data_IF_548171835937
#
_entry.id   IF_548171835937
#
_cell.length_a   1.000
_cell.length_b   1.000
_cell.length_c   1.000
_cell.angle_alpha   90.00
_cell.angle_beta   90.00
_cell.angle_gamma   90.00
#
_symmetry.space_group_name_H-M   'P 1'
#
loop_
_entity.id
_entity.type
_entity.pdbx_description
1 polymer ?
#
# COMPACT_ATOMS: atom_id res chain seq x y z
N UNK A 1 5.16 0.46 12.01
CA UNK A 1 6.19 1.25 12.11
C UNK A 1 6.17 2.72 11.11
N UNK A 2 6.67 3.73 11.47
CA UNK A 2 6.57 5.04 10.52
C UNK A 2 8.27 5.35 10.23
N UNK A 3 8.58 5.22 9.21
CA UNK A 3 10.15 5.60 9.12
C UNK A 3 9.94 6.86 8.43
N UNK A 4 9.21 7.74 7.84
CA UNK A 4 9.30 8.70 6.88
C UNK A 4 10.02 9.04 5.72
N UNK A 5 10.32 7.54 5.09
CA UNK A 5 10.63 7.10 3.82
C UNK A 5 9.36 7.09 2.89
N UNK A 6 8.70 7.67 2.02
CA UNK A 6 7.91 8.28 1.04
C UNK A 6 8.11 7.24 -0.22
N UNK A 7 7.27 6.18 0.01
CA UNK A 7 6.98 5.31 -1.21
C UNK A 7 6.69 5.60 -2.49
N UNK A 8 5.82 6.17 -2.07
CA UNK A 8 5.24 7.38 -4.06
C UNK A 8 3.83 8.32 -3.38
N UNK A 9 3.67 9.09 -3.96
CA UNK A 9 2.26 9.78 -3.81
C UNK A 9 0.73 8.95 -4.88
N UNK A 10 0.04 9.06 -3.85
CA UNK A 10 -1.16 8.67 -4.65
C UNK A 10 -2.19 10.08 -5.03
N UNK A 11 -3.45 9.53 -5.27
CA UNK A 11 -4.39 10.83 -6.09
C UNK A 11 -5.38 10.12 -4.80
N UNK A 12 -6.29 11.06 -4.78
CA UNK A 12 -7.31 10.91 -3.52
C UNK A 12 -8.47 10.90 -4.47
N UNK A 13 -9.21 10.00 -4.99
CA UNK A 13 -10.19 9.29 -6.21
C UNK A 13 -11.00 9.77 -5.84
N UNK A 14 -11.82 10.11 -4.48
CA UNK A 14 -12.58 10.07 -3.83
C UNK A 14 -12.89 10.02 -2.20
N UNK A 15 -13.70 11.26 -1.80
CA UNK A 15 -13.89 11.07 -0.72
C UNK A 15 -15.62 11.23 0.25
N UNK A 16 -15.81 9.94 1.01
CA UNK A 16 -17.52 9.95 1.31
C UNK A 16 -16.98 10.70 2.65
N UNK A 17 -18.17 11.70 3.24
CA UNK A 17 -18.60 12.17 4.40
C UNK A 17 -19.68 11.46 4.80
N UNK A 18 -19.74 10.74 5.74
CA UNK A 18 -20.67 9.91 6.46
C UNK A 18 -20.86 11.25 7.95
N UNK A 19 -21.68 10.93 8.84
CA UNK A 19 -22.41 11.42 9.67
C UNK A 19 -21.08 11.62 11.16
N UNK A 20 -19.82 11.02 10.82
CA UNK A 20 -19.12 10.35 12.15
C UNK A 20 -17.72 9.94 11.84
N UNK A 21 -17.49 9.93 10.49
CA UNK A 21 -16.71 9.61 10.11
C UNK A 21 -16.43 9.97 8.53
N UNK A 22 -14.84 9.75 7.74
CA UNK A 22 -14.64 10.56 6.43
C UNK A 22 -14.08 9.13 5.70
N UNK A 23 -14.38 8.86 4.75
CA UNK A 23 -14.01 7.86 4.22
C UNK A 23 -13.16 8.30 2.75
N UNK A 24 -11.78 8.04 2.75
CA UNK A 24 -10.99 8.25 1.61
C UNK A 24 -10.47 7.31 0.72
N UNK A 25 -10.64 7.30 -0.81
CA UNK A 25 -10.56 6.25 -1.77
C UNK A 25 -9.22 7.14 -2.78
N UNK A 26 -8.14 6.19 -2.36
CA UNK A 26 -7.00 6.79 -2.75
C UNK A 26 -6.41 5.78 -3.71
N UNK A 27 -6.07 5.95 -4.73
CA UNK A 27 -5.38 5.65 -6.10
C UNK A 27 -3.63 5.85 -5.94
N UNK A 28 -2.77 4.91 -5.59
CA UNK A 28 -1.65 4.91 -5.17
C UNK A 28 -0.82 4.59 -7.12
N UNK A 29 0.55 5.22 -6.48
CA UNK A 29 1.04 4.15 -7.80
C UNK A 29 0.97 2.11 -7.93
N UNK A 30 0.76 1.87 -9.03
CA UNK A 30 0.08 0.75 -8.84
C UNK A 30 1.40 -0.55 -8.21
N UNK A 31 2.62 -0.09 -8.11
CA UNK A 31 4.20 -0.80 -7.93
C UNK A 31 3.68 -0.85 -6.18
N UNK A 32 3.47 0.06 -5.94
CA UNK A 32 2.73 0.30 -4.15
C UNK A 32 1.22 -1.13 -3.54
N UNK A 33 1.01 -1.41 -4.60
CA UNK A 33 -0.49 -1.86 -4.29
C UNK A 33 -0.17 -3.15 -3.25
N UNK A 34 1.12 -4.32 -4.22
CA UNK A 34 1.40 -5.24 -3.21
C UNK A 34 1.69 -5.42 -2.13
N UNK A 35 1.97 -3.89 -1.35
CA UNK A 35 2.29 -4.03 0.01
C UNK A 35 0.87 -2.97 1.10
N UNK A 36 -0.06 -2.65 0.07
CA UNK A 36 -1.36 -2.47 0.58
C UNK A 36 -2.16 -3.67 0.63
N UNK A 37 -3.25 -3.74 2.07
CA UNK A 37 -3.76 -5.30 2.29
C UNK A 37 -4.72 -4.73 3.36
N UNK A 38 -5.93 -5.19 3.22
CA UNK A 38 -7.20 -5.33 3.84
C UNK A 38 -6.63 -5.08 5.39
N UNK A 39 -7.21 -4.57 6.32
CA UNK A 39 -6.81 -4.74 7.72
C UNK A 39 -5.31 -3.90 7.94
N UNK A 40 -4.68 -3.75 7.26
CA UNK A 40 -3.08 -3.71 6.97
C UNK A 40 -2.87 -2.05 8.03
N UNK A 41 -1.55 -1.94 7.81
CA UNK A 41 -1.11 -0.09 8.14
C UNK A 41 -0.64 0.09 6.83
N UNK A 42 -1.13 1.66 6.95
CA UNK A 42 -0.33 2.63 5.93
C UNK A 42 -0.44 3.57 6.35
N UNK A 43 0.58 4.65 5.77
CA UNK A 43 0.82 5.80 6.38
C UNK A 43 0.62 6.92 5.63
N UNK A 44 -0.24 7.73 6.02
CA UNK A 44 -1.08 8.97 4.77
C UNK A 44 -0.06 9.98 5.47
N UNK A 45 0.47 10.93 4.60
CA UNK A 45 1.00 12.58 5.00
C UNK A 45 1.74 12.23 6.40
N UNK A 46 2.28 10.87 6.90
CA UNK A 46 3.09 10.59 8.25
C UNK A 46 1.69 10.27 9.00
N UNK A 47 0.28 10.41 9.01
CA UNK A 47 -0.65 9.19 9.91
C UNK A 47 -0.86 8.12 9.41
N UNK A 48 -0.38 7.54 10.79
CA UNK A 48 -0.43 5.82 10.36
C UNK A 48 -2.40 5.18 10.37
N UNK A 49 -2.31 4.87 9.80
CA UNK A 49 -4.28 4.62 9.44
C UNK A 49 -3.81 2.99 8.82
N UNK A 50 -5.47 2.84 9.37
CA UNK A 50 -5.64 0.86 8.77
C UNK A 50 -6.47 1.21 7.44
N UNK A 51 -5.63 0.74 6.59
CA UNK A 51 -6.98 -0.07 5.29
C UNK A 51 -7.90 -0.53 5.42
N UNK A 52 -9.09 0.34 5.48
CA UNK A 52 -10.32 -0.53 5.69
C UNK A 52 -10.48 -1.22 4.34
N UNK A 53 -10.81 -1.20 3.56
CA UNK A 53 -10.67 -2.04 2.18
C UNK A 53 -9.42 -1.45 0.82
N UNK A 54 -9.55 -2.86 -0.05
CA UNK A 54 -8.57 -2.60 -1.25
C UNK A 54 -9.16 -3.26 -2.42
N UNK A 55 -8.78 -2.58 -3.17
CA UNK A 55 -8.73 -2.91 -4.94
C UNK A 55 -7.49 -3.69 -5.55
N UNK A 56 -7.74 -3.76 -7.02
CA UNK A 56 -6.01 -4.13 -7.62
C UNK A 56 -5.68 -2.41 -8.16
N UNK A 57 -6.43 -1.43 -7.80
CA UNK A 57 -6.10 -0.07 -8.18
C UNK A 57 -6.04 1.13 -7.14
N UNK A 58 -6.89 0.66 -5.95
CA UNK A 58 -6.88 1.79 -4.79
C UNK A 58 -7.34 1.17 -4.13
N UNK A 59 -7.30 1.93 -2.81
CA UNK A 59 -7.92 1.39 -1.40
C UNK A 59 -8.64 2.54 -0.76
N UNK A 60 -8.74 2.18 0.45
CA UNK A 60 -9.66 3.29 1.58
C UNK A 60 -9.22 3.09 2.86
N UNK A 61 -9.55 4.61 3.49
CA UNK A 61 -9.09 4.39 4.93
C UNK A 61 -10.57 5.30 5.49
N UNK A 62 -10.37 5.12 6.42
CA UNK A 62 -11.18 5.83 7.75
C UNK A 62 -10.62 6.40 8.37
N UNK A 63 -11.68 7.31 8.38
CA UNK A 63 -10.98 8.73 9.28
C UNK A 63 -11.78 9.31 10.29
N UNK A 64 -11.63 8.79 11.56
CA UNK A 64 -12.54 9.04 13.05
C UNK A 64 -12.11 10.54 13.13
N UNK A 65 -13.06 10.82 13.91
CA UNK A 65 -13.54 12.37 14.68
C UNK A 65 -12.38 13.19 15.09
N UNK A 66 -11.29 12.09 15.86
CA UNK A 66 -10.33 12.46 16.22
C UNK A 66 -9.16 12.60 15.58
N UNK A 67 -8.76 11.89 14.48
CA UNK A 67 -7.98 12.42 13.15
C UNK A 67 -8.34 13.18 12.45
N UNK A 68 -9.54 13.35 12.18
CA UNK A 68 -10.02 14.44 11.29
C UNK A 68 -9.41 15.48 12.00
N UNK A 69 -9.75 16.11 13.43
CA UNK A 69 -9.43 17.33 14.17
C UNK A 69 -8.06 17.72 14.27
N UNK A 70 -7.29 16.44 14.20
CA UNK A 70 -6.00 16.71 14.66
C UNK A 70 -4.81 16.45 13.65
N UNK A 71 -5.83 16.54 12.34
CA UNK A 71 -4.40 16.14 10.84
C UNK A 71 -5.12 17.38 9.77
N UNK A 72 -4.39 17.14 9.00
CA UNK A 72 -4.60 18.14 7.63
C UNK A 72 -5.41 17.05 6.74
N UNK A 73 -5.18 15.90 6.99
CA UNK A 73 -6.55 14.89 6.16
C UNK A 73 -7.66 15.02 5.97
N UNK A 74 -8.44 15.70 7.07
CA UNK A 74 -9.62 16.49 6.63
C UNK A 74 -9.88 17.34 6.34
N UNK A 75 -8.77 17.95 5.86
CA UNK A 75 -8.41 18.82 4.39
C UNK A 75 -8.53 18.55 2.92
N UNK A 76 -8.28 17.24 2.76
CA UNK A 76 -8.21 16.44 1.68
C UNK A 76 -9.78 16.69 0.85
N UNK A 77 -9.61 16.86 -0.68
CA UNK A 77 -10.78 16.97 -1.76
C UNK A 77 -9.91 15.31 -2.72
N UNK A 78 -11.10 15.68 -3.96
CA UNK A 78 -11.02 14.95 -4.72
C UNK A 78 -9.88 15.50 -5.63
N UNK A 79 -8.87 14.54 -6.26
CA UNK A 79 -7.89 14.50 -7.07
C UNK A 79 -6.55 15.66 -6.10
N UNK A 80 -6.56 15.73 -4.54
CA UNK A 80 -5.72 15.84 -4.31
C UNK A 80 -4.77 14.65 -3.82
N UNK A 81 -3.19 15.30 -3.96
CA UNK A 81 -2.22 14.05 -3.91
C UNK A 81 -1.84 13.90 -2.34
N UNK A 82 -1.59 12.76 -2.16
CA UNK A 82 -1.20 12.34 -0.83
C UNK A 82 0.00 11.35 -0.87
N UNK A 83 0.79 12.21 0.25
CA UNK A 83 2.29 11.18 0.45
C UNK A 83 2.05 10.25 1.19
N UNK A 84 2.46 8.74 0.81
CA UNK A 84 2.01 7.35 0.69
C UNK A 84 3.44 6.57 1.79
N UNK A 85 3.18 6.07 2.35
CA UNK A 85 4.74 5.35 3.13
C UNK A 85 3.34 3.77 3.44
N UNK A 86 4.10 3.16 2.40
CA UNK A 86 3.98 1.22 2.65
C UNK A 86 4.38 1.08 4.31
N UNK A 87 3.69 0.10 4.85
CA UNK A 87 4.66 -0.61 6.51
C UNK A 87 5.55 -1.43 5.84
N UNK A 88 6.64 -1.20 6.77
CA UNK A 88 8.38 -1.54 6.64
C UNK A 88 8.07 -3.35 6.38
N UNK A 89 7.31 -3.56 7.23
CA UNK A 89 7.28 -5.24 7.67
C UNK A 89 6.40 -5.73 6.16
N UNK A 90 5.57 -5.00 5.41
CA UNK A 90 5.33 -5.65 4.12
C UNK A 90 6.38 -5.76 2.90
N UNK A 91 7.30 -4.65 2.83
CA UNK A 91 8.45 -4.35 2.21
C UNK A 91 9.12 -5.65 3.09
N UNK A 92 9.97 -6.23 3.50
CA UNK A 92 10.50 -7.29 4.24
C UNK A 92 9.78 -8.24 4.03
N UNK A 93 8.81 -8.76 4.25
CA UNK A 93 7.92 -10.31 3.97
C UNK A 93 8.31 -9.96 2.35
N UNK A 94 7.83 -9.24 1.70
CA UNK A 94 7.87 -9.31 -0.11
C UNK A 94 9.63 -9.25 -0.37
N UNK A 95 10.99 -8.93 0.02
CA UNK A 95 11.81 -9.21 0.20
C UNK A 95 12.43 -10.69 0.70
N UNK A 96 11.93 -11.30 1.83
CA UNK A 96 11.87 -12.70 1.94
C UNK A 96 11.21 -13.85 1.03
N UNK A 97 10.48 -13.53 1.09
CA UNK A 97 9.47 -14.56 -0.10
C UNK A 97 10.26 -14.21 -1.79
N UNK A 98 10.63 -13.35 -2.04
CA UNK A 98 11.68 -13.05 -3.20
C UNK A 98 12.94 -13.82 -3.38
N UNK A 99 13.37 -14.24 -2.06
CA UNK A 99 14.89 -14.85 -2.00
C UNK A 99 14.39 -15.96 -1.66
N UNK A 100 13.68 -16.39 -0.75
CA UNK A 100 12.98 -17.72 -0.66
C UNK A 100 12.71 -18.33 -1.60
N UNK A 101 12.04 -18.25 -2.70
CA UNK A 101 11.84 -19.01 -3.63
C UNK A 101 13.10 -18.52 -5.15
N UNK A 102 13.94 -19.45 -4.70
CA UNK A 102 15.35 -19.53 -5.82
C UNK A 102 14.76 -19.23 -7.13
N UNK A 103 15.55 -18.27 -8.13
CA UNK A 103 15.39 -18.30 -8.98
C UNK A 103 15.12 -19.47 -9.89
N UNK A 104 13.94 -19.73 -10.40
CA UNK A 104 13.69 -21.22 -11.59
C UNK A 104 15.36 -21.31 -11.79
N UNK A 105 15.52 -22.22 -11.29
CA UNK A 105 17.08 -22.64 -12.41
C UNK A 105 16.87 -22.88 -13.67
N UNK A 106 17.46 -22.50 -14.29
CA UNK A 106 17.27 -22.57 -16.01
C UNK A 106 17.50 -24.05 -16.51
N UNK A 107 18.10 -24.83 -15.19
CA UNK A 107 18.72 -25.51 -15.32
C UNK A 107 17.42 -26.86 -14.35
N UNK A 108 15.93 -27.16 -15.61
CA UNK A 108 15.60 -28.18 -15.55
C UNK A 108 15.88 -29.44 -15.68
N UNK A 109 15.08 -30.88 -15.44
CA UNK A 109 15.09 -31.95 -16.28
C UNK A 109 15.10 -31.99 -18.24
N UNK A 110 14.68 -31.25 -18.44
CA UNK A 110 14.43 -30.96 -19.74
C UNK A 110 16.27 -30.22 -20.05
N UNK A 111 16.32 -29.48 -19.81
CA UNK A 111 17.56 -28.96 -19.94
C UNK A 111 18.90 -29.80 -19.82
N UNK A 112 18.72 -30.33 -18.53
CA UNK A 112 19.73 -31.20 -19.03
C UNK A 112 19.92 -32.44 -19.73
N UNK A 113 18.79 -33.05 -20.55
CA UNK A 113 18.72 -33.69 -21.40
C UNK A 113 18.70 -33.23 -22.88
N UNK A 114 18.73 -31.67 -23.05
CA UNK A 114 19.20 -31.24 -24.28
C UNK A 114 20.63 -30.81 -23.89
N UNK A 115 21.34 -31.05 -23.16
CA UNK A 115 22.67 -30.95 -22.81
C UNK A 115 23.79 -31.89 -22.88
N UNK A 116 22.83 -33.06 -22.77
CA UNK A 116 23.32 -34.44 -22.66
C UNK A 116 23.66 -35.41 -21.45
N UNK A 117 23.19 -34.59 -20.38
CA UNK A 117 22.87 -35.49 -18.93
C UNK A 117 21.62 -35.87 -18.89
#
# INVERSE_FOLDING_TARGET
MVTGDIDGVGRVAEVFKKKEEVVIQIEPPLSLMKYIVEQGRITLEGVSLTVASCSETDFRVCLIPFTLNNTTLGLKKKDDLANLEADIISKYMDKLIRNSYPHKSRINKEFLKRVGY
#
